data_IF_281796424720
#
_entry.id   IF_281796424720
#
_cell.length_a   1.000
_cell.length_b   1.000
_cell.length_c   1.000
_cell.angle_alpha   90.00
_cell.angle_beta   90.00
_cell.angle_gamma   90.00
#
_symmetry.space_group_name_H-M   'P 1'
#
loop_
_entity.id
_entity.type
_entity.pdbx_description
1 polymer ?
#
# COMPACT_ATOMS: atom_id res chain seq x y z
N UNK A 1 24.09 17.84 13.04
CA UNK A 1 22.13 18.00 13.48
C UNK A 1 21.47 17.99 12.45
N UNK A 2 21.59 19.26 10.87
CA UNK A 2 21.20 18.68 9.81
C UNK A 2 21.57 17.76 9.05
N UNK A 3 22.60 17.13 9.09
CA UNK A 3 23.03 15.84 8.81
C UNK A 3 22.15 14.60 9.12
N UNK A 4 22.31 14.62 10.39
CA UNK A 4 21.73 13.40 11.11
C UNK A 4 19.98 12.94 10.78
N UNK A 5 19.50 14.47 10.64
CA UNK A 5 17.74 14.76 10.35
C UNK A 5 17.91 14.10 8.27
N UNK A 6 18.55 14.38 7.54
CA UNK A 6 18.68 14.50 6.13
C UNK A 6 18.91 12.71 6.18
N UNK A 7 19.54 12.04 6.99
CA UNK A 7 20.46 10.91 7.43
C UNK A 7 18.84 9.70 7.49
N UNK A 8 18.24 10.36 8.49
CA UNK A 8 16.70 9.69 9.24
C UNK A 8 16.19 10.13 7.95
N UNK A 9 15.76 10.86 7.15
CA UNK A 9 14.98 10.60 6.65
C UNK A 9 14.78 10.41 4.96
N UNK A 10 16.41 10.12 4.31
CA UNK A 10 16.51 8.98 3.54
C UNK A 10 16.84 7.42 4.03
N UNK A 11 16.55 7.37 5.65
CA UNK A 11 16.40 5.73 5.76
C UNK A 11 14.62 5.38 5.57
N UNK A 12 13.98 6.47 5.74
CA UNK A 12 12.66 6.10 5.41
C UNK A 12 12.12 6.23 3.97
N UNK A 13 12.39 6.61 2.86
CA UNK A 13 12.65 6.32 1.81
C UNK A 13 13.52 5.48 0.91
N UNK A 14 13.68 4.23 1.81
CA UNK A 14 13.85 2.87 1.14
C UNK A 14 12.83 2.49 0.02
N UNK A 15 13.03 2.18 -1.18
CA UNK A 15 12.11 1.63 -2.22
C UNK A 15 11.05 0.75 -1.36
N UNK A 16 9.64 1.40 -1.53
CA UNK A 16 8.74 1.00 -0.78
C UNK A 16 7.48 0.95 -1.97
N UNK A 17 7.27 -0.76 -2.19
CA UNK A 17 6.43 -0.77 -2.68
C UNK A 17 4.69 -1.36 -1.97
N UNK A 18 3.84 -0.44 -2.82
CA UNK A 18 2.29 -0.86 -1.91
C UNK A 18 1.90 -1.92 -3.15
N UNK A 19 1.15 -3.04 -2.19
CA UNK A 19 0.45 -4.17 -3.07
C UNK A 19 -1.14 -3.87 -2.15
N UNK A 20 -1.74 -4.50 -2.95
CA UNK A 20 -2.92 -4.62 -2.83
C UNK A 20 -3.25 -6.14 -1.96
N UNK A 21 -4.12 -6.07 -1.04
CA UNK A 21 -4.07 -7.19 0.08
C UNK A 21 -5.35 -7.45 0.30
N UNK A 22 -6.14 -8.68 0.58
CA UNK A 22 -7.22 -8.73 0.72
C UNK A 22 -6.96 -9.27 1.78
N UNK A 23 -7.86 -8.17 2.52
CA UNK A 23 -8.46 -8.84 4.25
C UNK A 23 -9.76 -9.16 4.62
N UNK A 24 -9.97 -9.74 5.44
CA UNK A 24 -11.12 -10.37 5.84
C UNK A 24 -11.74 -9.41 7.42
N UNK A 25 -13.37 -9.58 7.23
CA UNK A 25 -13.86 -8.94 8.28
C UNK A 25 -15.32 -9.86 8.63
N UNK A 26 -15.86 -9.37 9.70
CA UNK A 26 -17.27 -9.83 10.15
C UNK A 26 -18.44 -8.63 9.97
N UNK A 27 -19.68 -8.94 9.25
CA UNK A 27 -20.33 -7.64 9.39
C UNK A 27 -21.39 -8.36 10.42
N UNK A 28 -21.31 -7.77 11.58
CA UNK A 28 -22.71 -8.51 12.77
C UNK A 28 -24.16 -7.66 12.29
N UNK A 29 -24.23 -7.15 11.38
CA UNK A 29 -25.83 -6.79 11.01
C UNK A 29 -26.15 -7.98 9.87
N UNK A 30 -25.30 -7.93 9.12
CA UNK A 30 -25.67 -9.12 7.93
C UNK A 30 -25.43 -10.56 8.49
N UNK A 31 -24.76 -10.40 9.35
CA UNK A 31 -23.79 -11.74 9.64
C UNK A 31 -23.16 -12.47 8.53
N UNK A 32 -22.81 -11.63 7.68
CA UNK A 32 -21.67 -12.45 6.69
C UNK A 32 -20.47 -12.59 6.99
N UNK A 33 -19.39 -13.21 6.02
CA UNK A 33 -17.88 -12.58 6.36
C UNK A 33 -18.06 -11.55 5.02
N UNK A 34 -16.85 -10.64 5.13
CA UNK A 34 -17.03 -9.58 4.46
C UNK A 34 -15.25 -9.38 3.79
N UNK A 35 -15.04 -8.85 2.55
CA UNK A 35 -13.73 -8.75 2.34
C UNK A 35 -13.27 -7.54 1.59
N UNK A 36 -12.39 -6.89 2.07
CA UNK A 36 -11.66 -5.64 1.70
C UNK A 36 -10.50 -5.55 1.43
N UNK A 37 -10.24 -4.90 0.28
CA UNK A 37 -8.58 -4.53 0.16
C UNK A 37 -8.34 -3.42 0.50
N UNK A 38 -6.86 -3.52 1.53
CA UNK A 38 -6.06 -2.64 1.43
C UNK A 38 -4.62 -2.73 1.11
N UNK A 39 -4.09 -1.73 1.18
CA UNK A 39 -2.73 -1.31 0.87
C UNK A 39 -1.71 -1.80 1.51
N UNK A 40 -0.80 -2.71 1.68
CA UNK A 40 0.01 -2.68 2.31
C UNK A 40 1.68 -2.40 1.66
N UNK A 41 2.41 -1.75 2.80
CA UNK A 41 4.08 -1.03 2.34
C UNK A 41 4.78 -2.37 1.97
N UNK A 42 5.25 -2.88 1.20
CA UNK A 42 6.61 -3.48 1.18
C UNK A 42 8.17 -3.10 1.01
N UNK A 43 8.54 -3.19 1.90
CA UNK A 43 10.46 -2.76 1.65
C UNK A 43 10.70 -4.11 0.57
N UNK A 44 11.10 -3.41 -0.26
CA UNK A 44 11.79 -4.74 -1.13
C UNK A 44 13.52 -4.38 -1.38
N UNK A 45 14.14 -3.26 -0.98
CA UNK A 45 15.57 -3.26 -0.80
C UNK A 45 15.89 -1.78 0.45
N UNK A 46 16.91 -2.27 1.06
CA UNK A 46 17.19 -1.10 1.91
C UNK A 46 18.60 -0.35 1.45
N UNK A 47 18.47 1.11 1.74
CA UNK A 47 19.27 2.05 0.79
C UNK A 47 20.49 2.43 2.69
N UNK A 48 21.49 0.72 2.38
CA UNK A 48 22.71 1.46 3.65
C UNK A 48 24.00 2.33 3.57
N UNK A 49 24.39 2.71 2.88
CA UNK A 49 24.84 4.08 2.43
C UNK A 49 24.38 4.89 1.28
N UNK A 50 24.41 6.03 1.32
CA UNK A 50 24.28 7.11 0.43
C UNK A 50 24.93 8.29 0.63
N UNK A 51 26.20 8.18 -0.16
CA UNK A 51 26.66 9.70 -0.43
C UNK A 51 27.24 9.52 -2.24
N UNK A 52 27.49 11.27 -2.37
CA UNK A 52 27.19 11.22 -3.74
C UNK A 52 26.03 11.65 -4.96
N UNK A 53 25.96 12.12 -6.09
CA UNK A 53 25.37 12.48 -6.93
C UNK A 53 24.48 11.12 -7.02
N UNK A 54 24.73 10.47 -7.33
CA UNK A 54 23.90 8.42 -7.46
C UNK A 54 23.06 8.50 -6.35
N UNK A 55 23.58 8.88 -5.11
CA UNK A 55 22.16 9.14 -4.05
C UNK A 55 20.80 9.74 -4.36
N UNK A 56 21.41 10.57 -4.88
CA UNK A 56 20.11 11.53 -5.70
C UNK A 56 19.11 10.86 -6.50
N UNK A 57 19.96 10.21 -7.88
CA UNK A 57 19.10 9.49 -8.88
C UNK A 57 18.46 8.06 -8.15
N UNK A 58 19.01 7.47 -7.50
CA UNK A 58 18.68 6.20 -6.70
C UNK A 58 17.48 6.81 -5.58
N UNK A 59 17.12 7.72 -5.06
CA UNK A 59 16.25 7.92 -4.55
C UNK A 59 15.15 8.55 -5.04
N UNK A 60 15.33 9.30 -5.96
CA UNK A 60 14.24 9.72 -7.44
C UNK A 60 14.26 8.17 -7.77
N UNK A 61 14.57 7.39 -8.01
CA UNK A 61 13.87 6.47 -8.51
C UNK A 61 13.10 5.09 -7.54
N UNK A 62 13.78 5.24 -6.11
CA UNK A 62 12.68 4.66 -5.25
C UNK A 62 11.36 5.34 -5.38
N UNK A 63 11.38 6.96 -5.31
CA UNK A 63 10.13 7.27 -4.86
C UNK A 63 9.40 7.56 -6.31
N UNK A 64 9.52 7.30 -7.63
CA UNK A 64 8.81 7.31 -8.67
C UNK A 64 8.68 5.37 -8.65
N UNK A 65 9.15 4.90 -8.32
CA UNK A 65 8.69 3.33 -8.24
C UNK A 65 7.65 2.99 -6.90
N UNK A 66 7.78 3.96 -5.70
CA UNK A 66 6.35 3.75 -4.96
C UNK A 66 5.75 4.79 -4.64
N UNK A 67 5.62 5.87 -5.87
CA UNK A 67 4.31 6.21 -6.23
C UNK A 67 3.85 5.48 -7.82
N UNK A 68 4.93 4.81 -8.78
CA UNK A 68 4.06 4.21 -9.43
C UNK A 68 2.81 2.71 -8.95
N UNK A 69 3.60 2.06 -7.65
CA UNK A 69 3.25 1.23 -7.27
C UNK A 69 1.73 1.54 -6.25
N UNK A 70 1.90 2.78 -5.93
CA UNK A 70 0.63 3.28 -5.20
C UNK A 70 -0.81 3.19 -6.00
N UNK A 71 -0.14 4.41 -7.32
CA UNK A 71 -1.23 4.67 -8.23
C UNK A 71 -1.88 3.42 -8.99
N UNK A 72 -0.78 2.26 -9.12
CA UNK A 72 -1.65 1.11 -9.98
C UNK A 72 -2.03 0.33 -8.55
N UNK A 73 -1.31 -0.07 -7.60
CA UNK A 73 -2.16 -1.03 -6.51
C UNK A 73 -3.58 -0.04 -5.97
N UNK A 74 -3.30 0.89 -5.68
CA UNK A 74 -4.29 1.88 -5.10
C UNK A 74 -5.59 1.81 -6.39
N UNK A 75 -5.40 1.36 -7.89
CA UNK A 75 -6.82 1.53 -8.48
C UNK A 75 -7.50 0.36 -8.39
N UNK A 76 -6.69 -0.75 -8.35
CA UNK A 76 -6.87 -2.40 -7.99
C UNK A 76 -7.80 -2.47 -6.91
N UNK A 77 -7.29 -1.75 -5.45
CA UNK A 77 -8.06 -1.88 -4.50
C UNK A 77 -9.18 -1.40 -4.21
N UNK A 78 -8.99 0.17 -5.36
CA UNK A 78 -10.60 0.61 -5.46
C UNK A 78 -11.80 0.21 -6.31
N UNK A 79 -11.67 -1.03 -7.00
CA UNK A 79 -12.58 -1.62 -7.70
C UNK A 79 -12.69 -2.87 -6.99
N UNK A 80 -11.48 -3.43 -6.52
CA UNK A 80 -11.91 -4.53 -5.42
C UNK A 80 -12.84 -4.35 -4.66
N UNK A 81 -12.40 -3.36 -3.96
CA UNK A 81 -13.48 -3.01 -2.94
C UNK A 81 -14.99 -2.75 -3.42
N UNK A 82 -15.01 -1.89 -4.59
CA UNK A 82 -16.48 -1.48 -4.82
C UNK A 82 -17.37 -2.91 -5.26
N UNK A 83 -16.48 -3.80 -6.18
CA UNK A 83 -16.79 -5.58 -6.07
C UNK A 83 -17.19 -6.19 -4.68
N UNK A 84 -16.04 -6.04 -3.76
CA UNK A 84 -16.67 -6.85 -2.54
C UNK A 84 -17.77 -6.37 -1.84
N UNK A 85 -17.86 -4.89 -1.94
CA UNK A 85 -19.20 -4.23 -1.26
C UNK A 85 -20.75 -4.67 -1.88
N UNK A 86 -20.44 -4.80 -3.38
CA UNK A 86 -21.57 -5.07 -4.10
C UNK A 86 -21.94 -6.31 -3.84
N UNK A 87 -20.95 -7.77 -3.48
CA UNK A 87 -21.26 -9.18 -3.23
C UNK A 87 -21.67 -9.64 -1.41
N UNK A 88 -21.17 -8.59 -0.88
CA UNK A 88 -21.53 -7.56 0.92
C UNK A 88 -22.63 -7.40 0.89
N UNK A 89 -23.56 -6.77 0.03
CA UNK A 89 -25.22 -6.52 -0.41
C UNK A 89 -25.61 -7.39 -1.01
N UNK A 90 -25.21 -8.39 -2.06
CA UNK A 90 -25.68 -9.65 -2.00
C UNK A 90 -25.75 -10.59 -1.38
N UNK A 91 -25.36 -11.02 -0.62
CA UNK A 91 -25.08 -11.78 0.49
C UNK A 91 -26.23 -11.61 1.33
N UNK A 92 -26.04 -10.12 2.00
CA UNK A 92 -27.01 -9.77 3.10
C UNK A 92 -28.38 -9.91 2.78
N UNK A 93 -28.71 -9.45 1.30
CA UNK A 93 -30.19 -9.85 0.95
C UNK A 93 -30.65 -11.56 0.89
N UNK A 94 -29.33 -12.33 1.03
CA UNK A 94 -29.69 -13.70 0.69
C UNK A 94 -30.21 -14.42 2.24
N UNK A 95 -29.26 -13.79 3.04
CA UNK A 95 -29.38 -14.19 4.57
C UNK A 95 -30.47 -14.15 5.58
N UNK A 96 -31.59 -13.00 4.89
CA UNK A 96 -32.47 -12.58 5.41
C UNK A 96 -33.78 -13.22 4.85
#
# INVERSE_FOLDING_TARGET
MKRLAVAATCALLASCVLVPRTVHGWDPECRVTVRRMELEPVQIASIQHCHNEGCLALLAAAGATAAASAVISGSITIVGNVVYWLEERGSCKRAS
#
